data_IF_765859202098
#
_entry.id   IF_765859202098
#
_cell.length_a   1.000
_cell.length_b   1.000
_cell.length_c   1.000
_cell.angle_alpha   90.00
_cell.angle_beta   90.00
_cell.angle_gamma   90.00
#
_symmetry.space_group_name_H-M   'P 1'
#
loop_
_entity.id
_entity.type
_entity.pdbx_description
1 polymer ?
#
# COMPACT_ATOMS: atom_id res chain seq x y z
N UNK A 1 4.44 19.26 4.48
CA UNK A 1 5.77 18.95 4.40
C UNK A 1 6.20 17.55 4.11
N UNK A 2 7.01 17.17 2.90
CA UNK A 2 7.58 16.08 2.54
C UNK A 2 8.43 15.59 3.76
N UNK A 3 7.92 14.50 4.18
CA UNK A 3 8.76 13.25 5.12
C UNK A 3 9.98 12.82 4.39
N UNK A 4 11.30 13.19 4.74
CA UNK A 4 12.00 12.65 3.97
C UNK A 4 12.83 11.70 5.05
N UNK A 5 12.68 10.43 4.86
CA UNK A 5 13.20 9.52 5.65
C UNK A 5 14.72 9.24 5.12
N UNK A 6 15.30 9.30 6.28
CA UNK A 6 16.91 8.63 6.22
C UNK A 6 16.64 7.34 5.04
N UNK A 7 17.16 7.28 4.25
CA UNK A 7 18.38 6.12 3.76
C UNK A 7 18.88 4.98 4.44
N UNK A 8 18.43 3.70 3.74
CA UNK A 8 18.84 2.33 4.65
C UNK A 8 20.13 2.45 5.32
N UNK A 9 21.47 3.03 4.47
CA UNK A 9 22.44 2.80 4.80
C UNK A 9 22.86 4.29 5.86
N UNK A 10 22.19 4.85 5.70
CA UNK A 10 22.42 6.35 6.73
C UNK A 10 21.62 5.92 8.23
N UNK A 11 20.68 5.42 8.27
CA UNK A 11 19.84 4.77 9.10
C UNK A 11 20.87 3.54 9.90
N UNK A 12 21.53 2.25 9.10
CA UNK A 12 22.31 1.55 10.01
C UNK A 12 23.83 2.29 10.32
N UNK A 13 24.27 3.12 9.68
CA UNK A 13 25.22 4.44 10.16
C UNK A 13 24.56 4.54 11.38
N UNK A 14 23.70 5.00 11.70
CA UNK A 14 23.24 6.01 13.07
C UNK A 14 23.18 4.92 14.12
N UNK A 15 23.00 3.66 13.89
CA UNK A 15 22.51 2.77 14.81
C UNK A 15 23.84 2.34 15.43
N UNK A 16 24.60 2.29 14.25
CA UNK A 16 25.85 1.16 14.77
C UNK A 16 26.89 2.41 15.64
N UNK A 17 26.82 3.85 15.14
CA UNK A 17 27.63 4.85 16.24
C UNK A 17 26.50 4.79 17.40
N UNK A 18 24.90 4.38 17.42
CA UNK A 18 24.94 4.36 18.67
C UNK A 18 24.90 3.64 19.57
N UNK A 19 25.40 2.61 19.17
CA UNK A 19 25.80 1.38 19.95
C UNK A 19 27.31 1.18 20.40
N UNK A 20 28.05 2.08 19.21
CA UNK A 20 29.60 2.32 19.28
C UNK A 20 29.69 3.15 20.81
N UNK A 21 28.46 4.03 20.74
CA UNK A 21 28.57 5.20 21.69
C UNK A 21 28.47 4.57 23.00
N UNK A 22 27.42 3.78 23.08
CA UNK A 22 27.04 3.15 24.71
C UNK A 22 27.94 2.07 24.94
N UNK A 23 28.82 1.28 23.99
CA UNK A 23 29.43 0.42 24.26
C UNK A 23 30.70 1.43 25.01
N UNK A 24 31.38 2.55 24.17
CA UNK A 24 32.80 3.48 24.79
C UNK A 24 32.72 4.05 26.11
N UNK A 25 30.99 4.56 26.64
CA UNK A 25 30.26 4.92 27.87
C UNK A 25 30.61 3.59 29.09
N UNK A 26 30.98 2.40 28.39
CA UNK A 26 30.77 1.79 29.82
C UNK A 26 32.44 1.35 30.28
N UNK A 27 33.31 2.24 29.49
CA UNK A 27 34.82 1.92 29.09
C UNK A 27 35.61 3.48 30.09
N UNK A 28 34.69 4.26 29.43
CA UNK A 28 35.26 5.57 29.90
C UNK A 28 35.39 6.33 31.39
N UNK A 29 35.98 6.92 31.69
CA UNK A 29 36.23 8.37 32.97
C UNK A 29 34.64 8.66 33.19
N UNK A 30 34.35 8.58 34.41
CA UNK A 30 33.23 8.70 34.56
C UNK A 30 32.50 10.51 33.81
N UNK A 31 33.28 11.19 33.95
CA UNK A 31 33.14 12.57 33.04
C UNK A 31 32.63 12.13 31.96
N UNK A 32 33.45 11.25 31.04
CA UNK A 32 33.69 11.04 29.92
C UNK A 32 32.59 10.48 29.18
N UNK A 33 32.06 9.44 30.21
CA UNK A 33 30.76 8.33 30.19
C UNK A 33 29.47 9.06 30.14
N UNK A 34 29.16 10.24 31.29
CA UNK A 34 28.49 11.16 31.11
C UNK A 34 28.23 11.88 30.06
N UNK A 35 28.85 12.50 29.09
CA UNK A 35 28.78 12.82 28.12
C UNK A 35 28.01 11.76 26.87
N UNK A 36 29.11 10.51 26.96
CA UNK A 36 29.09 9.78 26.22
C UNK A 36 27.38 9.43 26.34
N UNK A 37 26.56 9.24 27.68
CA UNK A 37 25.54 8.86 27.44
C UNK A 37 24.40 9.70 26.82
N UNK A 38 24.87 10.89 27.46
CA UNK A 38 23.72 12.23 26.36
C UNK A 38 23.75 11.93 25.38
N UNK A 39 25.11 11.82 24.61
CA UNK A 39 24.74 11.96 23.32
C UNK A 39 24.46 10.77 22.82
N UNK A 40 24.25 9.18 23.05
CA UNK A 40 24.01 8.33 22.84
C UNK A 40 22.12 8.38 22.92
N UNK A 41 21.69 9.06 23.94
CA UNK A 41 20.22 9.34 24.14
C UNK A 41 19.62 10.19 23.01
N UNK A 42 20.96 10.81 22.76
CA UNK A 42 20.25 11.98 21.01
C UNK A 42 19.80 10.70 20.26
N UNK A 43 20.66 10.48 20.19
CA UNK A 43 20.73 8.84 18.87
C UNK A 43 19.49 8.08 19.30
N UNK A 44 19.15 7.54 20.56
CA UNK A 44 18.33 6.76 20.94
C UNK A 44 17.07 7.30 20.50
N UNK A 45 16.45 8.90 21.22
CA UNK A 45 15.52 9.74 21.03
C UNK A 45 15.54 9.65 18.92
N UNK A 46 16.68 10.39 18.74
CA UNK A 46 16.18 10.66 17.33
C UNK A 46 15.64 8.92 16.65
N UNK A 47 16.57 7.91 17.07
CA UNK A 47 16.21 6.51 15.99
C UNK A 47 14.73 5.98 16.24
N UNK A 48 14.22 6.41 17.40
CA UNK A 48 12.37 5.95 17.90
C UNK A 48 12.07 6.94 16.86
N UNK A 49 12.05 8.19 16.85
CA UNK A 49 11.53 9.12 15.70
C UNK A 49 11.60 8.58 14.18
N UNK A 50 12.56 7.98 13.91
CA UNK A 50 12.97 7.75 12.47
C UNK A 50 11.81 6.10 12.30
N UNK A 51 11.92 5.19 12.88
CA UNK A 51 11.43 4.49 13.49
C UNK A 51 10.00 4.47 13.33
N UNK A 52 9.48 5.67 14.04
CA UNK A 52 7.65 5.17 13.83
C UNK A 52 7.38 5.88 12.45
N UNK A 53 7.97 7.23 11.74
CA UNK A 53 7.72 7.16 10.74
C UNK A 53 7.98 6.32 9.36
N UNK A 54 8.99 5.41 9.37
CA UNK A 54 9.24 4.21 8.92
C UNK A 54 8.00 2.77 8.88
N UNK A 55 7.69 3.11 10.21
CA UNK A 55 6.66 1.82 10.75
C UNK A 55 5.00 2.64 9.81
N UNK A 56 4.77 3.82 10.15
CA UNK A 56 4.01 4.32 9.44
C UNK A 56 3.96 4.51 7.47
N UNK A 57 5.26 4.57 7.35
CA UNK A 57 5.05 4.53 5.58
C UNK A 57 5.14 3.28 5.38
N UNK A 58 5.56 2.38 6.06
CA UNK A 58 5.67 0.58 5.34
C UNK A 58 4.07 0.02 5.61
N UNK A 59 3.35 0.36 7.07
CA UNK A 59 1.74 -0.16 7.17
C UNK A 59 0.89 0.82 5.97
N UNK A 60 1.30 1.90 5.57
CA UNK A 60 0.40 2.43 4.70
C UNK A 60 0.62 1.57 2.89
N UNK A 61 2.45 1.21 2.93
CA UNK A 61 2.44 1.02 1.32
C UNK A 61 2.22 -0.87 1.67
N UNK A 62 2.45 -1.73 2.88
CA UNK A 62 1.26 -2.86 2.86
C UNK A 62 -0.04 -2.95 2.64
N UNK A 63 -0.58 -1.65 3.09
CA UNK A 63 -2.23 -1.76 3.24
C UNK A 63 -2.45 -1.80 1.17
N UNK A 64 -1.77 -0.51 1.17
CA UNK A 64 -1.67 -0.70 -0.40
C UNK A 64 -1.55 -1.97 -1.72
N UNK A 65 -0.36 -2.54 -1.20
CA UNK A 65 -0.01 -3.93 -1.75
C UNK A 65 -1.03 -5.12 -1.46
N UNK A 66 -2.01 -5.08 -0.20
CA UNK A 66 -2.45 -5.99 0.02
C UNK A 66 -4.25 -5.56 -0.67
N UNK A 67 -4.16 -4.53 -1.04
CA UNK A 67 -5.37 -4.33 -1.69
C UNK A 67 -5.44 -4.69 -3.12
N UNK A 68 -4.16 -4.42 -3.70
CA UNK A 68 -3.77 -5.09 -5.37
C UNK A 68 -3.94 -6.26 -5.11
N UNK A 69 -3.41 -7.01 -4.50
CA UNK A 69 -3.22 -8.59 -4.02
C UNK A 69 -4.58 -8.87 -4.40
N UNK A 70 -5.10 -8.50 -3.17
CA UNK A 70 -6.64 -8.89 -3.08
C UNK A 70 -7.09 -8.82 -4.53
N UNK A 71 -7.40 -7.61 -5.34
CA UNK A 71 -8.31 -7.53 -6.54
C UNK A 71 -7.22 -8.31 -7.63
N UNK A 72 -5.93 -8.35 -7.48
CA UNK A 72 -5.89 -9.51 -8.40
C UNK A 72 -5.86 -10.96 -8.04
N UNK A 73 -5.86 -11.19 -7.14
CA UNK A 73 -6.86 -12.82 -6.63
C UNK A 73 -8.42 -12.73 -7.34
N UNK A 74 -9.09 -11.62 -6.96
CA UNK A 74 -10.38 -12.00 -7.09
C UNK A 74 -10.79 -11.75 -8.78
N UNK A 75 -9.26 -11.24 -9.69
CA UNK A 75 -9.46 -11.32 -11.19
C UNK A 75 -9.13 -12.79 -11.69
N UNK A 76 -7.92 -13.22 -10.84
CA UNK A 76 -7.81 -15.20 -11.43
C UNK A 76 -8.58 -15.66 -10.90
N UNK A 77 -9.12 -15.44 -9.91
CA UNK A 77 -10.80 -16.63 -9.93
C UNK A 77 -11.81 -16.07 -10.71
N UNK A 78 -11.85 -15.16 -11.09
CA UNK A 78 -13.49 -14.81 -12.08
C UNK A 78 -12.29 -15.52 -13.24
N UNK A 79 -11.25 -15.31 -14.08
CA UNK A 79 -10.71 -15.99 -14.99
C UNK A 79 -10.69 -17.45 -15.19
N UNK A 80 -10.33 -18.08 -13.93
CA UNK A 80 -10.41 -19.69 -13.45
C UNK A 80 -11.90 -19.99 -13.25
N UNK A 81 -12.91 -19.71 -13.16
CA UNK A 81 -13.99 -20.01 -12.96
C UNK A 81 -14.63 -19.90 -14.08
N UNK A 82 -14.37 -18.95 -15.53
CA UNK A 82 -15.02 -18.48 -16.68
C UNK A 82 -14.08 -19.81 -17.35
N UNK A 83 -12.72 -20.04 -17.25
CA UNK A 83 -12.64 -21.21 -18.31
C UNK A 83 -13.07 -22.53 -17.55
N UNK A 84 -13.84 -22.96 -16.61
CA UNK A 84 -14.29 -24.45 -15.92
C UNK A 84 -15.12 -23.73 -16.51
N UNK A 85 -16.51 -23.01 -16.68
CA UNK A 85 -17.68 -22.68 -17.60
C UNK A 85 -17.71 -22.63 -19.09
N UNK A 86 -16.42 -22.54 -19.99
CA UNK A 86 -16.06 -23.17 -20.95
C UNK A 86 -16.06 -24.34 -21.03
N UNK A 87 -15.40 -24.95 -20.22
CA UNK A 87 -14.91 -26.79 -20.51
C UNK A 87 -15.93 -27.70 -20.14
N UNK A 88 -17.31 -26.94 -19.15
CA UNK A 88 -18.80 -27.60 -18.46
C UNK A 88 -19.72 -27.43 -19.50
N UNK A 89 -19.64 -26.11 -20.78
CA UNK A 89 -20.90 -26.20 -21.72
C UNK A 89 -20.49 -27.29 -22.86
N UNK A 90 -21.06 -28.62 -22.73
CA UNK A 90 -21.59 -29.25 -23.76
C UNK A 90 -22.18 -28.55 -24.88
N UNK A 91 -21.85 -28.95 -25.90
CA UNK A 91 -22.78 -28.25 -27.29
C UNK A 91 -24.41 -28.17 -26.97
N UNK A 92 -25.33 -27.84 -26.36
CA UNK A 92 -26.46 -27.48 -26.35
C UNK A 92 -26.68 -27.02 -27.93
N UNK A 93 -27.77 -27.19 -28.36
CA UNK A 93 -27.67 -27.12 -29.53
C UNK A 93 -28.14 -25.85 -30.63
N UNK A 94 -27.72 -25.49 -31.76
CA UNK A 94 -28.52 -24.73 -32.85
C UNK A 94 -29.81 -24.52 -32.61
N UNK A 95 -29.89 -23.39 -31.85
CA UNK A 95 -31.70 -22.97 -31.63
C UNK A 95 -31.54 -21.68 -32.28
N UNK A 96 -32.23 -21.48 -33.70
CA UNK A 96 -32.03 -20.12 -34.58
C UNK A 96 -33.44 -19.49 -34.08
N UNK A 97 -32.82 -18.04 -33.89
CA UNK A 97 -33.77 -17.38 -33.48
C UNK A 97 -33.73 -16.17 -34.92
N UNK A 98 -33.86 -16.17 -35.97
CA UNK A 98 -34.10 -15.60 -37.39
C UNK A 98 -35.68 -14.92 -36.78
N UNK A 99 -35.45 -13.51 -36.27
CA UNK A 99 -37.19 -12.82 -36.04
C UNK A 99 -36.67 -11.51 -35.39
N UNK A 100 -36.49 -10.36 -36.62
CA UNK A 100 -37.42 -9.07 -36.07
C UNK A 100 -36.26 -8.18 -35.40
N UNK A 101 -35.70 -7.09 -35.51
CA UNK A 101 -35.81 -5.73 -35.34
C UNK A 101 -36.58 -5.31 -35.75
N UNK A 102 -37.20 -4.13 -34.70
CA UNK A 102 -38.04 -3.28 -35.20
C UNK A 102 -36.96 -1.82 -34.81
N UNK A 103 -36.46 -1.28 -36.30
CA UNK A 103 -36.42 -0.06 -36.62
C UNK A 103 -37.49 1.00 -35.94
N UNK A 104 -37.17 2.28 -35.06
CA UNK A 104 -38.12 3.25 -35.07
C UNK A 104 -38.76 3.81 -33.65
N UNK A 105 -38.40 4.50 -33.16
CA UNK A 105 -38.97 5.51 -32.74
C UNK A 105 -38.45 6.75 -32.09
N UNK A 106 -37.37 7.88 -33.16
CA UNK A 106 -37.22 9.26 -32.37
C UNK A 106 -38.72 9.59 -31.98
N UNK A 107 -38.24 10.51 -31.58
CA UNK A 107 -39.46 11.54 -30.78
C UNK A 107 -40.38 11.19 -29.18
N UNK A 108 -40.19 12.34 -28.20
CA UNK A 108 -40.11 13.36 -28.15
C UNK A 108 -39.90 13.92 -26.65
N UNK A 109 -39.01 14.78 -26.49
CA UNK A 109 -38.48 15.53 -25.01
C UNK A 109 -39.93 16.97 -24.86
N UNK A 110 -39.89 16.73 -23.42
CA UNK A 110 -40.84 17.79 -23.06
C UNK A 110 -40.09 18.48 -22.70
N UNK A 111 -40.26 20.43 -22.66
CA UNK A 111 -39.56 20.87 -21.76
C UNK A 111 -39.77 21.28 -20.27
N UNK A 112 -38.52 21.69 -19.54
CA UNK A 112 -38.95 22.55 -18.43
C UNK A 112 -40.28 22.99 -18.21
N UNK A 113 -40.75 23.40 -16.82
CA UNK A 113 -40.71 24.16 -16.60
C UNK A 113 -40.32 24.77 -14.87
N UNK A 114 -39.51 25.73 -14.98
CA UNK A 114 -39.20 26.31 -13.64
C UNK A 114 -40.46 26.54 -12.66
N UNK A 115 -40.66 26.78 -11.45
CA UNK A 115 -41.25 27.04 -10.91
C UNK A 115 -40.40 28.28 -10.07
N UNK A 116 -41.30 29.48 -9.56
CA UNK A 116 -41.02 30.71 -9.42
C UNK A 116 -40.81 30.64 -7.62
#
# INVERSE_FOLDING_TARGET
>A
MAVTLLTEEEYQFLTEQHKSLVEKAKTASPRAATHLRTIAKMHSDFLALENGKRAASTTKAQARKEREAEKLQRQQERLTALQKKMQEQPKADAQGTTGQAPAGQRQDRPKASATA
#
